data_IF_943084704027
#
_entry.id   IF_943084704027
#
_cell.length_a   1.000
_cell.length_b   1.000
_cell.length_c   1.000
_cell.angle_alpha   90.00
_cell.angle_beta   90.00
_cell.angle_gamma   90.00
#
_symmetry.space_group_name_H-M   'P 1'
#
loop_
_entity.id
_entity.type
_entity.pdbx_description
1 polymer ?
#
# COMPACT_ATOMS: atom_id res chain seq x y z
N UNK A 1 13.72 18.03 7.56
CA UNK A 1 12.34 17.96 6.89
C UNK A 1 12.02 17.19 7.76
N UNK A 2 10.72 17.38 8.51
CA UNK A 2 9.35 16.87 8.93
C UNK A 2 9.00 15.98 8.15
N UNK A 3 9.03 14.96 8.49
CA UNK A 3 8.06 13.76 7.93
C UNK A 3 6.82 13.31 8.51
N UNK A 4 5.97 14.72 8.52
CA UNK A 4 4.93 14.05 8.82
C UNK A 4 4.16 13.02 7.93
N UNK A 5 3.25 12.03 8.90
CA UNK A 5 2.31 10.86 8.41
C UNK A 5 2.63 9.74 7.76
N UNK A 6 3.37 8.66 8.40
CA UNK A 6 4.01 7.36 8.56
C UNK A 6 2.33 6.51 9.25
N UNK A 7 1.15 6.95 8.45
CA UNK A 7 0.03 6.39 9.65
C UNK A 7 -0.54 5.69 8.80
N UNK A 8 -0.96 5.63 7.25
CA UNK A 8 -1.88 5.21 6.13
C UNK A 8 -1.34 4.87 5.22
N UNK A 9 -0.23 4.46 4.74
CA UNK A 9 0.13 4.09 3.16
C UNK A 9 -0.59 2.84 2.84
N UNK A 10 -0.64 1.80 3.24
CA UNK A 10 -1.49 0.62 3.23
C UNK A 10 -2.43 0.18 3.67
N UNK A 11 -3.50 1.31 3.39
CA UNK A 11 -5.04 0.94 3.56
C UNK A 11 -6.26 1.47 2.22
N UNK A 12 -7.05 0.46 2.24
CA UNK A 12 -7.81 0.60 0.75
C UNK A 12 -8.85 1.68 1.98
N UNK A 13 -9.37 3.14 1.44
CA UNK A 13 -10.09 3.98 1.95
C UNK A 13 -11.32 4.04 1.07
N UNK A 14 -12.42 3.86 1.33
CA UNK A 14 -13.77 3.92 0.65
C UNK A 14 -14.38 4.76 -0.08
N UNK A 15 -14.51 5.29 -1.32
CA UNK A 15 -14.35 6.71 -2.20
C UNK A 15 -15.50 7.21 -1.72
N UNK A 16 -16.78 6.65 -0.96
CA UNK A 16 -18.27 6.59 -0.60
C UNK A 16 -18.68 7.49 0.53
N UNK A 17 -17.72 6.62 1.79
CA UNK A 17 -17.59 7.04 2.86
C UNK A 17 -16.63 6.63 4.00
N UNK A 18 -15.20 6.86 3.09
CA UNK A 18 -14.41 6.90 4.17
C UNK A 18 -13.97 6.11 5.21
N UNK A 19 -14.45 4.85 5.20
CA UNK A 19 -14.36 3.69 6.15
C UNK A 19 -13.37 2.80 5.12
N UNK A 20 -12.27 2.72 5.83
CA UNK A 20 -10.79 2.38 5.93
C UNK A 20 -11.06 0.71 6.11
N UNK A 21 -10.57 -0.52 5.36
CA UNK A 21 -10.20 -1.64 5.04
C UNK A 21 -9.14 -2.11 4.79
N UNK A 22 -8.55 -3.55 5.25
CA UNK A 22 -7.66 -4.31 5.01
C UNK A 22 -7.10 -4.92 3.64
N UNK A 23 -5.68 -5.35 3.15
CA UNK A 23 -5.80 -5.54 1.64
C UNK A 23 -5.15 -6.74 1.30
N UNK A 24 -5.06 -7.52 3.23
CA UNK A 24 -4.07 -8.96 2.80
C UNK A 24 -4.29 -9.70 2.28
N UNK A 25 -6.00 -9.78 2.03
CA UNK A 25 -6.72 -11.43 1.79
C UNK A 25 -7.12 -10.71 -0.05
N UNK A 26 -6.86 -9.37 -0.52
CA UNK A 26 -6.64 -9.34 -1.97
C UNK A 26 -5.38 -8.84 -2.59
N UNK A 27 -4.37 -9.41 -2.26
CA UNK A 27 -3.19 -8.63 -2.69
C UNK A 27 -2.10 -9.95 -2.55
N UNK A 28 -1.28 -10.54 -3.41
CA UNK A 28 -0.28 -11.46 -3.07
C UNK A 28 1.20 -10.51 -2.96
N UNK A 29 1.90 -11.15 -1.76
CA UNK A 29 3.29 -10.81 -1.68
C UNK A 29 4.27 -10.51 -3.33
N UNK A 30 3.76 -11.12 -4.11
CA UNK A 30 4.56 -10.74 -5.50
C UNK A 30 3.67 -9.99 -6.44
N UNK A 31 2.95 -8.96 -6.32
CA UNK A 31 2.21 -8.39 -6.96
C UNK A 31 2.54 -6.65 -6.69
N UNK A 32 3.26 -6.31 -8.18
CA UNK A 32 3.43 -5.16 -7.79
C UNK A 32 2.86 -4.35 -8.49
N UNK A 33 1.40 -4.45 -9.36
CA UNK A 33 0.39 -3.69 -9.26
C UNK A 33 -0.54 -4.21 -9.82
N UNK A 34 -1.91 -4.02 -9.92
CA UNK A 34 -3.12 -4.88 -10.19
C UNK A 34 -4.66 -3.83 -9.96
N UNK A 35 -5.84 -4.32 -10.34
CA UNK A 35 -7.00 -3.86 -10.17
C UNK A 35 -7.85 -4.58 -9.63
N UNK A 36 -9.05 -4.72 -9.19
CA UNK A 36 -9.94 -5.21 -8.26
C UNK A 36 -11.42 -4.32 -7.99
N UNK A 37 -12.43 -4.97 -7.87
CA UNK A 37 -13.88 -4.59 -7.17
C UNK A 37 -13.75 -4.85 -6.23
N UNK A 38 -14.36 -3.87 -5.27
CA UNK A 38 -14.37 -4.13 -3.78
C UNK A 38 -15.79 -3.32 -3.14
N UNK A 39 -16.84 -4.03 -2.45
CA UNK A 39 -17.76 -3.78 -1.66
C UNK A 39 -17.29 -3.52 -0.80
N UNK A 40 -17.62 -2.14 -0.28
CA UNK A 40 -17.94 -1.42 1.09
C UNK A 40 -18.34 -2.00 2.04
N UNK A 41 -17.64 -2.55 3.07
CA UNK A 41 -18.64 -3.09 4.43
C UNK A 41 -19.34 -2.43 5.29
N UNK A 42 -19.25 -1.18 5.38
CA UNK A 42 -20.05 -0.03 5.90
C UNK A 42 -21.02 0.27 5.20
N UNK A 43 -21.14 1.01 3.67
CA UNK A 43 -21.93 1.62 3.51
C UNK A 43 -22.54 0.47 1.79
N UNK A 44 -21.80 -0.53 1.54
CA UNK A 44 -22.31 -1.31 0.72
C UNK A 44 -22.26 -1.48 -0.51
N UNK A 45 -21.49 0.01 -0.80
CA UNK A 45 -21.27 0.40 -2.44
C UNK A 45 -20.23 -0.13 -2.60
N UNK A 46 -20.29 -0.71 -4.30
CA UNK A 46 -19.36 -0.56 -4.77
C UNK A 46 -18.29 0.17 -5.59
N UNK A 47 -16.94 0.23 -5.37
CA UNK A 47 -16.10 0.68 -5.86
C UNK A 47 -14.41 -0.32 -6.47
N UNK A 48 -14.18 0.33 -7.55
CA UNK A 48 -12.79 -0.19 -8.25
C UNK A 48 -11.55 -0.02 -7.16
N UNK A 49 -11.36 -0.64 -6.81
CA UNK A 49 -9.51 -0.61 -6.55
C UNK A 49 -8.47 -0.67 -7.62
N UNK A 50 -7.54 0.64 -7.85
CA UNK A 50 -6.42 0.34 -8.81
C UNK A 50 -4.84 0.37 -7.82
N UNK A 51 -3.78 -0.28 -7.30
CA UNK A 51 -2.91 -0.55 -6.53
C UNK A 51 -1.55 -0.62 -7.74
N UNK A 52 -0.71 0.09 -6.78
CA UNK A 52 0.65 0.07 -7.26
C UNK A 52 1.87 0.11 -6.11
N UNK A 53 2.62 -1.03 -5.80
CA UNK A 53 3.48 -1.28 -4.98
C UNK A 53 4.53 -0.31 -5.50
N UNK A 54 5.19 0.31 -4.44
CA UNK A 54 6.78 1.24 -4.48
C UNK A 54 7.38 0.94 -3.45
N UNK A 55 8.79 0.63 -4.13
CA UNK A 55 10.08 0.43 -3.43
C UNK A 55 11.08 1.44 -3.37
N UNK A 56 11.92 1.58 -2.00
CA UNK A 56 12.73 2.65 -2.24
C UNK A 56 13.89 2.08 -1.68
N UNK A 57 15.09 1.74 -2.12
CA UNK A 57 16.20 1.69 -1.69
C UNK A 57 17.40 2.51 -1.61
N UNK A 58 17.85 2.36 -0.52
CA UNK A 58 18.91 3.42 -0.26
C UNK A 58 20.23 2.34 0.01
N UNK A 59 21.44 2.74 -0.28
CA UNK A 59 22.70 1.67 -0.41
C UNK A 59 24.00 2.73 0.34
N UNK A 60 25.01 1.92 1.04
CA UNK A 60 26.39 2.38 1.57
C UNK A 60 27.26 1.63 0.60
N UNK A 61 28.26 2.11 1.26
CA UNK A 61 29.78 1.46 0.47
C UNK A 61 30.16 0.55 0.98
N UNK A 62 30.21 -1.01 0.84
CA UNK A 62 30.84 -1.95 1.08
C UNK A 62 32.23 -1.71 2.49
N UNK A 63 32.41 -1.47 3.33
CA UNK A 63 34.34 -1.57 3.73
C UNK A 63 34.89 -2.96 3.53
N UNK A 64 35.28 -3.55 2.78
CA UNK A 64 36.55 -4.64 2.77
C UNK A 64 37.11 -3.92 3.21
N UNK A 65 37.65 -5.06 4.88
CA UNK A 65 38.83 -4.67 5.55
C UNK A 65 40.14 -4.92 4.44
N UNK A 66 40.99 -4.07 4.64
CA UNK A 66 42.35 -4.55 4.29
C UNK A 66 42.77 -5.35 5.37
N UNK A 67 43.63 -6.32 3.93
CA UNK A 67 44.90 -7.04 4.20
C UNK A 67 45.39 -7.39 5.58
#
# INVERSE_FOLDING_TARGET
>A
MSKKETETVDIIKCPHCHHLMGYEDLIDVGDMSGNFDMNCERCKKDFNVDFTSMFYFTTTKKVEGTE
#
